data_IF_536560065972
#
_entry.id   IF_536560065972
#
_cell.length_a   1.000
_cell.length_b   1.000
_cell.length_c   1.000
_cell.angle_alpha   90.00
_cell.angle_beta   90.00
_cell.angle_gamma   90.00
#
_symmetry.space_group_name_H-M   'P 1'
#
loop_
_entity.id
_entity.type
_entity.pdbx_description
1 polymer ?
#
# COMPACT_ATOMS: atom_id res chain seq x y z
N UNK A 1 6.46 19.08 -27.34
CA UNK A 1 5.40 18.20 -27.40
C UNK A 1 4.00 18.36 -25.94
N UNK A 2 3.24 18.21 -26.57
CA UNK A 2 1.91 18.62 -25.68
C UNK A 2 1.46 17.94 -24.79
N UNK A 3 1.83 18.33 -23.37
CA UNK A 3 1.08 16.89 -22.90
C UNK A 3 -0.40 17.10 -22.81
N UNK A 4 -1.16 16.38 -23.70
CA UNK A 4 -2.26 15.98 -23.02
C UNK A 4 -2.82 15.54 -21.86
N UNK A 5 -3.39 16.68 -20.84
CA UNK A 5 -3.85 16.10 -19.48
C UNK A 5 -5.12 15.34 -20.17
N UNK A 6 -5.26 14.39 -20.10
CA UNK A 6 -6.25 13.75 -20.00
C UNK A 6 -7.10 14.03 -18.66
N UNK A 7 -8.57 14.17 -19.30
CA UNK A 7 -9.07 15.00 -18.01
C UNK A 7 -9.21 13.86 -17.29
N UNK A 8 -9.38 14.81 -15.60
CA UNK A 8 -8.45 13.01 -14.68
C UNK A 8 -10.34 12.41 -14.36
N UNK A 9 -10.68 11.58 -14.28
CA UNK A 9 -11.74 10.95 -14.36
C UNK A 9 -11.99 10.54 -12.92
N UNK A 10 -13.10 11.25 -12.02
CA UNK A 10 -13.03 10.60 -10.95
C UNK A 10 -14.09 9.14 -10.99
N UNK A 11 -13.93 8.37 -10.29
CA UNK A 11 -14.69 7.13 -10.08
C UNK A 11 -15.11 7.69 -8.53
N UNK A 12 -16.18 7.87 -8.03
CA UNK A 12 -16.34 7.39 -6.57
C UNK A 12 -17.49 6.01 -6.75
N UNK A 13 -16.97 5.21 -5.86
CA UNK A 13 -16.84 3.92 -5.46
C UNK A 13 -17.85 3.95 -4.61
N UNK A 14 -19.82 3.45 -4.28
CA UNK A 14 -20.35 3.38 -2.96
C UNK A 14 -19.74 2.41 -2.25
N UNK A 15 -19.57 2.68 -1.25
CA UNK A 15 -19.40 1.23 0.07
C UNK A 15 -19.86 0.25 -0.07
N UNK A 16 -21.30 -0.54 -0.76
CA UNK A 16 -21.82 -1.36 -0.47
C UNK A 16 -21.14 -2.05 -2.10
N UNK A 17 -20.47 -1.18 -2.90
CA UNK A 17 -19.91 -2.31 -4.22
C UNK A 17 -18.33 -2.98 -3.78
N UNK A 18 -18.25 -4.33 -3.64
CA UNK A 18 -17.28 -5.06 -4.05
C UNK A 18 -16.08 -4.59 -5.13
N UNK A 19 -15.30 -4.17 -5.38
CA UNK A 19 -14.63 -4.02 -6.71
C UNK A 19 -13.76 -5.25 -6.43
N UNK A 20 -14.12 -6.04 -7.37
CA UNK A 20 -13.09 -6.99 -7.75
C UNK A 20 -11.89 -6.95 -8.33
N UNK A 21 -10.57 -7.40 -8.18
CA UNK A 21 -9.45 -7.08 -9.45
C UNK A 21 -8.94 -8.29 -9.51
N UNK A 22 -8.20 -8.65 -10.63
CA UNK A 22 -7.32 -9.84 -11.00
C UNK A 22 -6.05 -8.91 -10.06
N UNK A 23 -4.85 -10.04 -9.78
CA UNK A 23 -3.58 -9.55 -9.53
C UNK A 23 -2.98 -8.40 -10.78
N UNK A 24 -3.16 -8.72 -12.39
CA UNK A 24 -2.47 -8.03 -13.01
C UNK A 24 -3.12 -6.74 -13.25
N UNK A 25 -4.57 -6.80 -13.00
CA UNK A 25 -5.62 -5.70 -13.05
C UNK A 25 -4.93 -4.80 -11.88
N UNK A 26 -4.84 -5.78 -10.39
CA UNK A 26 -4.21 -4.37 -9.55
C UNK A 26 -3.02 -3.72 -9.95
N UNK A 27 -1.69 -4.14 -10.55
CA UNK A 27 -0.68 -3.93 -10.75
C UNK A 27 -0.67 -2.87 -11.63
N UNK A 28 -1.32 -3.00 -12.87
CA UNK A 28 -1.84 -2.16 -13.55
C UNK A 28 -2.70 -0.72 -12.84
N UNK A 29 -3.54 -0.99 -11.75
CA UNK A 29 -4.09 -0.18 -11.01
C UNK A 29 -3.37 0.65 -10.17
N UNK A 30 -2.24 -0.24 -9.76
CA UNK A 30 -1.17 0.32 -8.31
C UNK A 30 -0.06 1.09 -9.43
N UNK A 31 0.10 0.74 -10.98
CA UNK A 31 1.35 1.60 -11.70
C UNK A 31 0.82 3.15 -12.31
N UNK A 32 -0.62 2.89 -12.67
CA UNK A 32 -1.12 4.35 -13.19
C UNK A 32 -1.31 5.07 -11.87
N UNK A 33 -1.86 4.55 -10.64
CA UNK A 33 -2.52 5.68 -9.32
C UNK A 33 -0.85 5.29 -8.40
N UNK A 34 -0.24 5.56 -8.50
CA UNK A 34 0.98 5.70 -8.00
C UNK A 34 0.90 6.42 -6.16
N UNK A 35 0.42 7.44 -6.53
CA UNK A 35 -0.39 8.51 -5.13
C UNK A 35 -1.43 7.72 -4.79
N UNK A 36 -1.98 6.97 -4.67
CA UNK A 36 -3.33 6.14 -4.39
C UNK A 36 -1.93 5.00 -3.25
N UNK A 37 -2.52 4.85 -2.14
CA UNK A 37 -2.26 3.55 -1.45
C UNK A 37 -3.07 2.38 -1.71
N UNK A 38 -2.74 1.14 -2.67
CA UNK A 38 -3.87 0.63 -3.40
C UNK A 38 -3.39 -0.69 -1.95
N UNK A 39 -4.39 -1.63 -1.97
CA UNK A 39 -3.68 -3.04 -1.73
C UNK A 39 -5.25 -4.19 -2.40
N UNK A 40 -5.38 -5.15 -2.44
CA UNK A 40 -6.00 -6.13 -2.87
C UNK A 40 -5.96 -7.02 -1.78
N UNK A 41 -7.25 -7.96 -1.54
CA UNK A 41 -7.17 -9.14 -1.19
C UNK A 41 -7.05 -10.61 -1.30
N UNK A 42 -6.72 -11.54 -0.92
CA UNK A 42 -6.54 -12.73 -1.76
C UNK A 42 -8.05 -13.32 -2.47
N UNK A 43 -9.06 -12.80 -2.19
CA UNK A 43 -10.61 -12.92 -2.82
C UNK A 43 -10.06 -12.01 -3.63
N UNK A 44 -9.01 -10.58 -4.42
CA UNK A 44 -9.49 -10.35 -5.72
C UNK A 44 -10.08 -8.59 -4.64
N UNK A 45 -10.62 -8.30 -3.48
CA UNK A 45 -11.20 -7.30 -3.38
C UNK A 45 -9.83 -5.60 -3.32
N UNK A 46 -10.36 -4.97 -4.08
CA UNK A 46 -9.28 -3.64 -4.15
C UNK A 46 -9.64 -2.88 -2.62
N UNK A 47 -8.47 -2.47 -2.21
CA UNK A 47 -8.41 -1.78 -0.73
C UNK A 47 -7.96 -0.31 -1.17
N UNK A 48 -8.55 1.05 -0.84
CA UNK A 48 -7.71 2.27 -1.29
C UNK A 48 -7.46 2.23 0.72
N UNK A 49 -6.25 2.43 1.12
CA UNK A 49 -6.23 3.16 2.30
C UNK A 49 -6.26 4.90 2.16
N UNK A 50 -6.92 5.38 2.58
CA UNK A 50 -7.03 6.92 2.55
C UNK A 50 -5.84 7.56 3.54
N UNK A 51 -5.03 8.60 3.30
CA UNK A 51 -3.96 9.37 4.14
C UNK A 51 -4.31 9.13 5.40
N UNK A 52 -3.27 8.92 6.48
CA UNK A 52 -3.39 8.96 7.72
C UNK A 52 -3.58 10.08 8.50
N UNK A 53 -4.47 9.62 9.57
CA UNK A 53 -4.81 11.15 10.06
C UNK A 53 -3.09 11.30 10.96
N UNK A 54 -3.39 12.60 11.54
CA UNK A 54 -1.99 13.04 12.86
C UNK A 54 -1.87 11.96 13.65
N UNK A 55 -3.31 11.92 14.61
CA UNK A 55 -2.59 10.51 15.89
C UNK A 55 -1.67 9.12 14.84
N UNK A 56 -2.54 8.80 13.88
CA UNK A 56 -2.18 7.10 13.61
C UNK A 56 -0.80 7.65 12.66
N UNK A 57 -0.48 8.35 12.15
CA UNK A 57 0.98 8.85 11.68
C UNK A 57 1.77 9.00 12.63
N UNK A 58 1.52 9.53 13.99
CA UNK A 58 2.40 9.76 15.51
C UNK A 58 2.57 8.35 16.14
N UNK A 59 1.90 7.04 15.83
CA UNK A 59 1.73 5.92 16.12
C UNK A 59 3.09 5.39 15.31
N UNK A 60 2.64 5.19 14.20
CA UNK A 60 3.01 4.56 12.95
C UNK A 60 5.12 5.29 13.20
N UNK A 61 5.30 6.72 13.30
CA UNK A 61 6.30 6.61 13.33
C UNK A 61 7.01 6.14 14.56
N UNK A 62 6.21 6.04 15.45
CA UNK A 62 7.19 5.26 16.67
C UNK A 62 7.16 3.74 16.56
N UNK A 63 6.07 3.04 16.03
CA UNK A 63 6.46 1.79 15.20
C UNK A 63 7.43 1.76 14.53
N UNK A 64 7.54 2.71 13.26
CA UNK A 64 8.78 2.29 12.33
C UNK A 64 10.21 2.39 12.96
N UNK A 65 10.49 3.68 13.72
CA UNK A 65 11.56 4.22 14.65
C UNK A 65 12.13 2.95 15.65
N UNK A 66 10.94 2.52 16.09
CA UNK A 66 11.14 0.83 16.99
C UNK A 66 11.93 -0.29 16.07
N UNK A 67 11.20 -0.66 14.74
CA UNK A 67 11.63 -1.54 14.16
C UNK A 67 12.84 -1.05 13.88
N UNK A 68 13.18 0.32 13.08
CA UNK A 68 14.01 0.49 11.83
C UNK A 68 15.50 0.25 12.92
N UNK A 69 15.58 1.21 14.34
CA UNK A 69 16.37 0.74 15.08
C UNK A 69 17.36 -0.62 15.66
N UNK A 70 15.94 -1.47 15.99
CA UNK A 70 16.26 -2.69 15.68
C UNK A 70 17.09 -3.44 15.08
N UNK A 71 16.49 -2.92 13.55
CA UNK A 71 16.82 -3.62 12.03
C UNK A 71 18.45 -3.24 12.11
N UNK A 72 18.99 -2.07 12.45
CA UNK A 72 20.17 -1.50 12.23
C UNK A 72 21.03 -1.90 13.77
N UNK A 73 20.80 -2.34 14.30
CA UNK A 73 21.45 -2.94 15.36
C UNK A 73 21.59 -4.67 15.58
N UNK A 74 20.83 -5.02 14.45
CA UNK A 74 20.87 -6.73 13.75
C UNK A 74 20.75 -7.04 12.37
N UNK A 75 21.86 -6.41 11.46
CA UNK A 75 21.49 -6.10 10.01
C UNK A 75 21.49 -7.82 9.08
N UNK A 76 22.17 -8.85 10.12
CA UNK A 76 22.16 -10.19 9.84
C UNK A 76 20.55 -10.60 9.74
N UNK A 77 19.83 -10.54 10.43
CA UNK A 77 18.44 -11.06 11.13
C UNK A 77 17.41 -10.29 9.61
N UNK A 78 17.63 -10.18 8.37
CA UNK A 78 16.80 -9.26 7.52
C UNK A 78 16.87 -8.05 7.10
N UNK A 79 15.50 -7.65 6.70
CA UNK A 79 15.81 -6.03 6.02
C UNK A 79 13.96 -5.52 6.58
N UNK A 80 13.85 -4.34 7.05
CA UNK A 80 12.65 -3.44 7.69
C UNK A 80 12.83 -2.33 6.31
N UNK A 81 11.38 -2.49 6.30
CA UNK A 81 10.41 -2.22 5.18
C UNK A 81 9.29 -0.73 6.08
N UNK A 82 9.25 0.05 5.50
CA UNK A 82 8.23 1.47 5.75
C UNK A 82 6.60 0.94 5.24
N UNK A 83 5.90 1.85 5.98
CA UNK A 83 4.32 1.91 5.42
C UNK A 83 4.04 1.72 3.91
N UNK A 84 5.12 2.47 3.00
CA UNK A 84 4.42 2.49 1.60
C UNK A 84 4.89 1.20 0.57
N UNK A 85 5.81 0.21 1.74
CA UNK A 85 5.86 -0.91 1.01
C UNK A 85 5.18 -1.79 0.85
N UNK A 86 4.26 -2.46 -0.16
CA UNK A 86 3.77 -3.17 -1.14
C UNK A 86 4.24 -4.68 -0.90
N UNK A 87 3.55 -5.62 -0.63
CA UNK A 87 3.83 -7.23 -0.58
C UNK A 87 3.36 -8.04 -1.09
N UNK A 88 3.65 -8.48 -2.58
CA UNK A 88 2.48 -10.10 -2.39
C UNK A 88 2.91 -11.06 -1.59
N UNK A 89 1.81 -11.84 -0.91
CA UNK A 89 1.65 -12.57 0.03
C UNK A 89 1.79 -13.84 -0.84
N UNK A 90 2.02 -14.99 0.36
CA UNK A 90 1.84 -16.13 -0.89
C UNK A 90 0.37 -17.01 -0.56
N UNK A 91 -0.91 -16.46 0.18
CA UNK A 91 -2.06 -16.21 0.12
C UNK A 91 -2.86 -15.76 -1.26
N UNK A 92 -1.16 -14.97 -2.11
CA UNK A 92 -2.13 -14.32 -3.40
C UNK A 92 -2.61 -12.93 -3.05
N UNK A 93 -2.68 -12.55 -2.07
CA UNK A 93 -2.67 -10.96 -1.40
C UNK A 93 -1.90 -9.47 -2.08
N UNK A 94 -2.43 -8.75 -2.11
CA UNK A 94 -1.33 -7.37 -2.14
C UNK A 94 -1.26 -6.77 -1.23
N UNK A 95 -0.55 -6.50 -0.02
CA UNK A 95 -0.52 -5.55 1.41
C UNK A 95 0.20 -4.49 1.61
N UNK A 96 -0.08 -3.36 2.21
CA UNK A 96 1.27 -2.47 2.82
C UNK A 96 0.80 -1.87 4.38
N UNK A 97 1.34 -3.14 5.21
CA UNK A 97 0.70 -2.70 6.48
C UNK A 97 1.89 -1.50 6.77
N UNK A 98 1.61 -1.08 7.93
CA UNK A 98 2.31 0.14 8.62
C UNK A 98 3.76 0.26 9.11
N UNK A 99 4.05 -0.66 8.90
CA UNK A 99 5.82 -1.21 9.33
C UNK A 99 5.81 -2.99 8.84
N UNK A 100 6.93 -2.91 8.26
CA UNK A 100 7.52 -4.77 8.15
C UNK A 100 8.94 -4.83 7.81
N UNK A 101 9.02 -6.57 8.91
CA UNK A 101 10.40 -7.42 8.33
C UNK A 101 10.19 -8.48 7.41
N UNK A 102 11.42 -8.89 6.90
CA UNK A 102 11.78 -9.93 6.18
C UNK A 102 13.06 -10.28 6.52
#
# INVERSE_FOLDING_TARGET
MSSQLYPLLKLIVPPSLDLNVSHQQFEQLANANRDLRLERTAEGKLIVNPPTGWETGKRNLSITRQLGNWYEENPEKGEAFDSSTGFELPNGSNRSPDSSWV
#
